data_IF_207914350353
#
_entry.id   IF_207914350353
#
_cell.length_a   1.000
_cell.length_b   1.000
_cell.length_c   1.000
_cell.angle_alpha   90.00
_cell.angle_beta   90.00
_cell.angle_gamma   90.00
#
_symmetry.space_group_name_H-M   'P 1'
#
loop_
_entity.id
_entity.type
_entity.pdbx_description
1 polymer ?
#
# COMPACT_ATOMS: atom_id res chain seq x y z
N UNK A 1 6.79 6.40 13.45
CA UNK A 1 5.45 5.33 13.79
C UNK A 1 3.90 6.28 12.90
N UNK A 2 3.45 7.09 13.62
CA UNK A 2 2.50 8.12 13.63
C UNK A 2 2.46 8.42 11.92
N UNK A 3 3.75 9.02 11.70
CA UNK A 3 4.11 9.95 10.71
C UNK A 3 4.13 9.34 9.28
N UNK A 4 4.99 7.73 9.56
CA UNK A 4 4.70 6.89 8.19
C UNK A 4 3.37 6.48 8.55
N UNK A 5 2.46 6.40 8.85
CA UNK A 5 0.75 6.32 9.15
C UNK A 5 0.42 7.32 8.14
N UNK A 6 0.80 8.42 7.95
CA UNK A 6 0.32 9.36 7.46
C UNK A 6 0.36 9.62 6.05
N UNK A 7 1.62 9.70 5.98
CA UNK A 7 2.63 9.49 4.75
C UNK A 7 1.90 8.73 4.12
N UNK A 8 1.60 7.46 4.19
CA UNK A 8 1.07 6.12 3.60
C UNK A 8 -0.03 6.57 3.48
N UNK A 9 -1.34 6.86 4.28
CA UNK A 9 -2.49 7.79 3.93
C UNK A 9 -2.41 8.40 2.73
N UNK A 10 -1.78 9.19 2.47
CA UNK A 10 -1.38 10.04 1.94
C UNK A 10 -0.65 9.72 0.33
N UNK A 11 0.10 8.85 0.49
CA UNK A 11 0.17 7.61 -1.11
C UNK A 11 -0.78 6.78 -1.47
N UNK A 12 -1.46 6.44 -0.62
CA UNK A 12 -2.96 6.00 -1.05
C UNK A 12 -4.21 6.42 -1.85
N UNK A 13 -4.46 8.20 -0.48
CA UNK A 13 -5.19 8.89 -1.17
C UNK A 13 -4.93 8.85 -2.88
N UNK A 14 -3.54 9.74 -2.95
CA UNK A 14 -3.35 10.12 -4.57
C UNK A 14 -3.28 8.87 -5.52
N UNK A 15 -3.87 7.79 -4.79
CA UNK A 15 -4.35 6.64 -5.94
C UNK A 15 -5.61 6.44 -6.20
N UNK A 16 -6.49 7.32 -5.23
CA UNK A 16 -7.80 7.06 -5.03
C UNK A 16 -8.28 6.78 -6.34
N UNK A 17 -8.05 6.77 -7.79
CA UNK A 17 -8.17 6.25 -9.30
C UNK A 17 -8.47 4.76 -9.30
N UNK A 18 -7.05 4.29 -8.43
CA UNK A 18 -6.59 3.26 -9.17
C UNK A 18 -6.67 1.94 -7.77
N UNK A 19 -7.14 2.70 -6.38
CA UNK A 19 -7.11 1.50 -5.59
C UNK A 19 -8.53 2.41 -4.92
N UNK A 20 -9.41 1.01 -4.57
CA UNK A 20 -10.76 1.26 -4.24
C UNK A 20 -10.81 1.18 -2.80
N UNK A 21 -9.56 0.36 -2.10
CA UNK A 21 -9.68 0.08 -0.73
C UNK A 21 -7.98 -0.08 -0.10
N UNK A 22 -7.60 0.35 0.98
CA UNK A 22 -6.73 -0.43 1.44
C UNK A 22 -6.45 -0.34 2.68
N UNK A 23 -5.90 -1.96 3.46
CA UNK A 23 -5.73 -1.77 4.49
C UNK A 23 -4.72 -2.50 4.80
N UNK A 24 -4.00 -1.89 6.06
CA UNK A 24 -2.87 -2.26 6.49
C UNK A 24 -2.91 -3.08 7.92
N UNK A 25 -1.52 -4.33 7.80
CA UNK A 25 -2.09 -4.86 8.13
C UNK A 25 -0.37 -5.70 9.01
N UNK A 26 -0.21 -6.53 9.94
CA UNK A 26 0.90 -6.84 10.13
C UNK A 26 1.30 -5.82 11.52
N UNK A 27 2.73 -5.80 11.80
CA UNK A 27 3.40 -5.00 12.61
C UNK A 27 3.18 -3.17 13.14
N UNK A 28 2.70 -2.56 11.99
CA UNK A 28 2.62 -1.25 12.11
C UNK A 28 0.60 -1.03 12.29
N UNK A 29 0.46 -2.13 11.68
CA UNK A 29 -1.34 -2.41 12.17
C UNK A 29 -1.47 -2.58 13.77
N UNK A 30 -0.18 -3.63 14.44
CA UNK A 30 -0.45 -3.56 15.88
C UNK A 30 -0.29 -2.71 16.78
N UNK A 31 0.30 -1.88 16.12
CA UNK A 31 1.49 -0.76 16.79
C UNK A 31 2.37 -1.40 17.73
N UNK A 32 3.44 -2.32 16.98
CA UNK A 32 4.37 -3.08 17.77
C UNK A 32 5.35 -3.18 16.57
N UNK A 33 5.51 -2.62 15.42
CA UNK A 33 6.75 -2.43 14.14
C UNK A 33 7.93 -1.79 15.13
N UNK A 34 8.71 -2.32 14.58
CA UNK A 34 10.34 -2.08 15.13
C UNK A 34 11.28 -1.18 13.58
N UNK A 35 12.66 -0.39 13.86
CA UNK A 35 12.98 0.08 13.00
C UNK A 35 12.82 -0.74 11.00
N UNK A 36 13.18 -2.25 11.68
CA UNK A 36 13.38 -3.03 10.02
C UNK A 36 12.10 -3.52 9.98
N UNK A 37 10.95 -2.96 10.75
CA UNK A 37 10.03 -3.83 10.16
C UNK A 37 9.31 -3.45 8.83
N UNK A 38 8.81 -4.03 8.07
CA UNK A 38 8.04 -4.19 7.03
C UNK A 38 6.55 -3.41 6.72
N UNK A 39 5.92 -3.07 5.93
CA UNK A 39 4.65 -2.01 6.39
C UNK A 39 4.07 -3.25 4.76
N UNK A 40 3.31 -3.67 5.57
CA UNK A 40 2.04 -4.87 4.78
C UNK A 40 0.92 -4.54 4.35
N UNK A 41 1.14 -4.64 3.47
CA UNK A 41 -0.99 -3.99 2.85
C UNK A 41 -1.45 -4.86 1.86
N UNK A 42 -2.55 -5.11 2.07
CA UNK A 42 -3.68 -5.56 1.21
C UNK A 42 -4.61 -4.31 0.38
N UNK A 43 -4.62 -4.33 -0.49
CA UNK A 43 -5.07 -3.47 -1.89
C UNK A 43 -6.08 -4.02 -2.47
N UNK A 44 -7.22 -3.14 -2.52
CA UNK A 44 -8.34 -3.56 -3.77
C UNK A 44 -8.39 -2.58 -4.88
N UNK A 45 -7.82 -3.08 -6.29
CA UNK A 45 -7.78 -2.33 -6.96
C UNK A 45 -8.93 -2.26 -7.93
N UNK A 46 -9.57 -0.57 -8.53
CA UNK A 46 -10.68 -0.74 -8.96
C UNK A 46 -10.81 -1.66 -10.25
N UNK A 47 -12.01 -1.55 -10.18
CA UNK A 47 -12.86 -2.18 -11.63
C UNK A 47 -11.48 -1.53 -12.92
N UNK A 48 -11.59 -0.48 -12.96
CA UNK A 48 -10.90 0.41 -13.95
C UNK A 48 -9.36 0.58 -14.08
N UNK A 49 -8.66 -0.02 -13.36
CA UNK A 49 -7.09 -0.21 -13.30
C UNK A 49 -7.16 -1.51 -13.90
N UNK A 50 -7.54 -2.70 -13.96
CA UNK A 50 -7.63 -4.03 -14.05
C UNK A 50 -7.39 -4.23 -15.47
N UNK A 51 -7.04 -3.37 -16.63
CA UNK A 51 -6.52 -2.94 -17.74
C UNK A 51 -5.07 -2.69 -18.37
N UNK A 52 -4.98 -1.68 -16.84
CA UNK A 52 -3.86 -0.47 -17.37
C UNK A 52 -1.87 -0.73 -17.09
N UNK A 53 -2.26 -2.33 -15.91
CA UNK A 53 -0.90 -1.93 -15.50
C UNK A 53 -0.52 -3.44 -14.83
N UNK A 54 0.28 -4.42 -15.17
CA UNK A 54 0.68 -5.89 -14.55
C UNK A 54 1.80 -5.21 -13.32
N UNK A 55 2.58 -4.11 -13.63
CA UNK A 55 3.14 -3.55 -12.99
C UNK A 55 2.69 -2.51 -11.27
N UNK A 56 1.87 -2.34 -11.28
CA UNK A 56 1.24 -1.46 -10.75
C UNK A 56 1.61 -1.64 -8.87
N UNK A 57 1.35 -2.96 -8.97
CA UNK A 57 1.61 -3.46 -7.53
C UNK A 57 3.15 -3.19 -6.87
N UNK A 58 4.09 -3.38 -7.84
CA UNK A 58 5.29 -3.07 -8.14
C UNK A 58 6.01 -1.87 -7.76
N UNK A 59 4.98 -0.95 -8.28
CA UNK A 59 5.04 0.72 -8.62
C UNK A 59 5.26 0.80 -6.98
N UNK A 60 4.01 0.94 -6.63
CA UNK A 60 2.98 1.12 -5.54
C UNK A 60 4.37 0.48 -4.22
N UNK A 61 4.74 -0.45 -3.74
CA UNK A 61 5.65 -1.13 -3.38
C UNK A 61 7.04 -0.16 -3.05
N UNK A 62 7.51 0.03 -4.35
CA UNK A 62 8.54 0.82 -4.74
C UNK A 62 8.45 2.31 -4.36
N UNK A 63 7.59 2.46 -4.62
CA UNK A 63 7.13 4.05 -4.00
C UNK A 63 7.32 4.67 -2.48
N UNK A 64 6.61 3.66 -1.77
CA UNK A 64 6.92 3.50 -0.36
C UNK A 64 7.97 3.02 0.14
N UNK A 65 8.79 2.22 -0.59
CA UNK A 65 9.86 2.18 0.12
C UNK A 65 10.80 3.64 0.13
N UNK A 66 10.12 4.46 -0.97
CA UNK A 66 11.74 5.20 -1.40
C UNK A 66 11.49 6.10 -0.71
N UNK A 67 9.57 6.87 -0.45
CA UNK A 67 9.23 7.97 0.91
C UNK A 67 9.58 7.40 2.05
N UNK A 68 9.41 5.98 2.72
CA UNK A 68 9.25 5.85 4.13
C UNK A 68 10.25 5.26 4.47
N UNK A 69 11.38 4.90 3.64
CA UNK A 69 12.27 4.17 3.97
C UNK A 69 12.09 2.94 5.07
N UNK A 70 11.21 2.01 4.77
CA UNK A 70 10.75 1.03 4.76
C UNK A 70 10.40 -0.03 3.70
N UNK A 71 10.88 -0.94 3.62
CA UNK A 71 10.14 -2.39 2.67
C UNK A 71 8.66 -2.51 3.31
N UNK A 72 8.05 -2.26 1.85
CA UNK A 72 6.25 -2.30 1.50
C UNK A 72 6.19 -4.03 0.49
N UNK A 73 5.09 -4.73 1.11
CA UNK A 73 4.85 -5.80 0.36
C UNK A 73 3.18 -5.45 0.77
N UNK A 74 2.79 -5.98 -0.67
CA UNK A 74 1.06 -5.71 -1.25
C UNK A 74 1.05 -6.80 -1.80
N UNK A 75 -0.18 -7.41 -1.51
CA UNK A 75 -1.51 -8.39 -1.56
C UNK A 75 -2.44 -7.24 -2.57
N UNK A 76 -2.18 -7.60 -3.68
CA UNK A 76 -3.29 -6.43 -4.69
C UNK A 76 -4.06 -7.59 -5.06
N UNK A 77 -5.22 -7.15 -4.88
CA UNK A 77 -6.68 -8.00 -5.30
C UNK A 77 -7.26 -7.34 -6.32
N UNK A 78 -7.72 -8.09 -7.31
CA UNK A 78 -8.62 -7.65 -7.92
C UNK A 78 -10.42 -7.51 -7.81
N UNK A 79 -10.77 -6.23 -7.79
CA UNK A 79 -12.64 -6.28 -7.58
C UNK A 79 -13.67 -7.12 -8.29
N UNK A 80 -13.23 -8.54 -8.43
CA UNK A 80 -14.24 -9.41 -9.46
C UNK A 80 -15.67 -8.84 -9.31
N UNK A 81 -16.12 -8.03 -9.28
CA UNK A 81 -17.75 -7.89 -8.82
C UNK A 81 -18.42 -7.54 -10.06
#
# INVERSE_FOLDING_TARGET
MLEILLELGTIIKQKSDIISLAYLFGSFAKGNAKEYSDIDLAVLLSSKSRIINPLLGLELELEIQEKLNHQATGLFLNSTL
#
